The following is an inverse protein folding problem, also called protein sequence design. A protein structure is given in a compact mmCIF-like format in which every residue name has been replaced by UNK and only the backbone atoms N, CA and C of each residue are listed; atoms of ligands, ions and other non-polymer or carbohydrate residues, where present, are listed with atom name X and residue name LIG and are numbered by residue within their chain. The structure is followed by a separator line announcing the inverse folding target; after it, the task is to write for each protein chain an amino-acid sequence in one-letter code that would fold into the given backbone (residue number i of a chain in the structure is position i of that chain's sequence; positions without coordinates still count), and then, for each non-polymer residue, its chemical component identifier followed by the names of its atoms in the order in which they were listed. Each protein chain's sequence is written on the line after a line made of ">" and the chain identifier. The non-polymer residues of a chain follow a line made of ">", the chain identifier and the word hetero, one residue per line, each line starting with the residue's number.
data_IF_530751212272
#
_entry.id   IF_530751212272
#
_cell.length_a   1.000
_cell.length_b   1.000
_cell.length_c   1.000
_cell.angle_alpha   90.00
_cell.angle_beta   90.00
_cell.angle_gamma   90.00
#
_symmetry.space_group_name_H-M   'P 1'
#
loop_
_entity.id
_entity.type
_entity.pdbx_description
1 polymer ?
#
# COMPACT_ATOMS: atom_id res chain seq x y z
N UNK A 1 17.63 12.53 1.24
CA UNK A 1 17.80 12.43 2.92
C UNK A 1 16.76 11.32 3.41
N UNK A 2 16.53 10.73 4.13
CA UNK A 2 15.98 9.68 4.83
C UNK A 2 15.14 10.33 5.66
N UNK A 3 13.97 9.78 5.76
CA UNK A 3 12.82 9.85 6.67
C UNK A 3 13.54 10.02 8.20
N UNK A 4 12.16 10.44 8.76
CA UNK A 4 12.53 10.22 10.71
C UNK A 4 12.57 9.26 10.75
N UNK A 5 11.44 8.64 10.64
CA UNK A 5 10.79 7.31 11.27
C UNK A 5 11.45 6.20 10.11
N UNK A 6 12.25 6.49 9.44
CA UNK A 6 12.08 5.28 8.04
C UNK A 6 12.08 3.75 8.40
N UNK A 7 13.17 3.66 8.99
CA UNK A 7 13.38 2.13 9.40
C UNK A 7 12.03 1.71 10.29
N UNK A 8 11.76 2.27 11.05
CA UNK A 8 9.99 1.96 11.58
C UNK A 8 9.64 1.94 10.96
N UNK A 9 8.94 2.28 10.13
CA UNK A 9 7.90 2.51 9.17
C UNK A 9 8.10 1.63 7.96
N UNK A 10 9.36 0.60 7.84
CA UNK A 10 9.13 -0.16 6.73
C UNK A 10 9.43 -1.74 7.74
N UNK A 11 9.60 -1.46 9.44
CA UNK A 11 9.53 -2.71 10.19
C UNK A 11 7.56 -2.74 10.23
N UNK A 12 6.99 -1.31 10.52
CA UNK A 12 5.75 -1.72 11.01
C UNK A 12 4.94 -2.14 9.47
N UNK A 13 5.17 -1.90 8.23
CA UNK A 13 4.77 -2.11 6.97
C UNK A 13 4.77 -3.54 6.44
N UNK A 14 6.16 -4.13 6.99
CA UNK A 14 6.20 -5.44 6.75
C UNK A 14 5.38 -6.46 7.69
N UNK A 15 4.72 -6.15 8.51
CA UNK A 15 4.08 -6.86 8.85
C UNK A 15 2.30 -6.83 8.62
N UNK A 16 1.93 -6.24 7.85
CA UNK A 16 0.83 -6.01 6.63
C UNK A 16 0.69 -7.27 5.96
N UNK A 17 -0.60 -7.37 5.64
CA UNK A 17 -0.74 -8.05 4.55
C UNK A 17 -0.03 -8.25 2.86
N UNK A 18 -0.25 -9.04 2.04
CA UNK A 18 0.70 -8.88 1.24
C UNK A 18 0.10 -7.88 -0.15
N UNK A 19 -0.90 -8.09 0.07
CA UNK A 19 -1.80 -6.82 -0.93
C UNK A 19 -1.16 -4.97 -0.26
N UNK A 20 -2.02 -4.98 0.86
CA UNK A 20 -1.95 -4.01 1.78
C UNK A 20 -0.15 -3.42 1.97
N UNK A 21 0.40 -4.46 2.32
CA UNK A 21 2.14 -4.28 2.29
C UNK A 21 2.87 -3.43 1.42
N UNK A 22 2.47 -4.04 0.09
CA UNK A 22 2.66 -3.72 -1.48
C UNK A 22 2.16 -1.83 -1.83
N UNK A 23 0.98 -1.37 -1.26
CA UNK A 23 0.35 -0.20 -1.41
C UNK A 23 1.01 0.34 -0.61
N UNK A 24 1.61 0.16 1.16
CA UNK A 24 1.62 0.67 1.84
C UNK A 24 3.75 1.11 1.51
N UNK A 25 4.10 0.34 1.17
CA UNK A 25 5.70 0.42 0.20
C UNK A 25 5.83 1.27 -0.54
N UNK A 26 4.49 1.42 -1.23
CA UNK A 26 4.57 2.77 -2.72
C UNK A 26 3.80 3.81 -2.18
N UNK A 27 3.13 3.94 -1.06
CA UNK A 27 3.30 4.85 -0.31
C UNK A 27 4.52 5.43 0.33
N UNK A 28 4.88 4.81 0.72
CA UNK A 28 6.57 5.25 1.91
C UNK A 28 7.23 5.75 0.76
N UNK A 29 7.25 4.92 -0.62
CA UNK A 29 8.20 5.38 -1.65
C UNK A 29 8.19 6.81 -2.16
N UNK A 30 6.74 7.26 -2.26
CA UNK A 30 6.37 8.64 -2.31
C UNK A 30 6.78 9.36 -0.92
N UNK A 31 6.80 9.01 -0.23
CA UNK A 31 6.97 10.16 1.27
C UNK A 31 8.53 10.12 1.16
N UNK A 32 8.90 9.37 0.59
CA UNK A 32 10.52 9.84 0.96
C UNK A 32 11.00 10.51 -0.36
N UNK A 33 10.37 10.15 -1.18
CA UNK A 33 10.62 10.95 -2.62
C UNK A 33 10.35 12.85 -2.45
N UNK A 34 8.82 12.69 -1.65
CA UNK A 34 8.30 13.87 -1.65
C UNK A 34 9.03 14.68 0.12
N UNK A 35 9.67 14.14 0.45
CA UNK A 35 10.45 14.47 2.32
C UNK A 35 9.00 15.11 2.90
N UNK A 36 7.97 13.85 2.87
CA UNK A 36 7.00 14.15 3.47
C UNK A 36 7.21 13.21 4.80
N UNK A 37 8.01 13.95 5.97
CA UNK A 37 7.88 12.85 7.39
C UNK A 37 5.99 13.03 8.33
N UNK A 38 6.38 10.78 8.09
CA UNK A 38 4.82 10.66 9.30
C UNK A 38 5.72 9.69 9.89
N UNK A 39 5.36 8.91 10.89
CA UNK A 39 5.81 7.90 11.85
C UNK A 39 4.01 6.92 11.10
N UNK A 40 4.54 5.75 10.66
CA UNK A 40 3.32 4.73 10.83
C UNK A 40 3.30 4.28 12.40
N UNK A 41 2.14 4.28 12.87
CA UNK A 41 2.09 3.73 14.51
C UNK A 41 1.28 2.99 14.54
N UNK A 42 0.29 2.19 14.26
CA UNK A 42 -0.14 1.17 14.49
C UNK A 42 0.05 0.12 12.96
N UNK A 43 -0.29 -1.40 12.62
CA UNK A 43 -0.34 -1.89 11.30
C UNK A 43 -1.54 -3.07 12.06
N UNK A 44 -0.87 -4.16 12.60
CA UNK A 44 -1.47 -5.36 13.52
C UNK A 44 -1.83 -4.81 14.68
N UNK A 45 -3.25 -5.68 15.34
CA UNK A 45 -3.26 -5.16 16.73
C UNK A 45 -4.23 -6.65 16.78
N UNK A 46 -4.07 -7.16 17.85
CA UNK A 46 -4.76 -8.47 18.27
C UNK A 46 -5.98 -8.22 18.47
N UNK A 47 -6.90 -9.68 18.18
CA UNK A 47 -8.18 -9.75 19.16
C UNK A 47 -8.82 -8.66 20.16
N UNK A 48 -7.12 -8.88 21.47
CA UNK A 48 -7.98 -8.78 22.81
C UNK A 48 -7.85 -7.14 22.37
N UNK A 49 -6.89 -6.87 22.10
CA UNK A 49 -6.58 -5.35 22.12
C UNK A 49 -7.99 -4.45 21.17
N UNK A 50 -8.56 -5.38 20.12
CA UNK A 50 -9.69 -4.80 19.73
C UNK A 50 -11.23 -4.77 20.35
N UNK A 51 -10.79 -6.00 21.01
CA UNK A 51 -11.98 -6.02 22.12
C UNK A 51 -12.28 -4.74 23.45
N UNK A 52 -10.50 -4.50 23.55
CA UNK A 52 -10.53 -3.89 24.63
C UNK A 52 -10.57 -2.36 24.18
N UNK A 53 -10.53 -2.09 22.42
CA UNK A 53 -10.93 -0.54 22.05
C UNK A 53 -12.30 -0.58 21.75
N UNK A 54 -13.29 -1.75 21.90
CA UNK A 54 -14.75 -1.73 21.66
C UNK A 54 -15.43 -1.29 22.83
N UNK A 55 -14.56 -1.84 24.06
CA UNK A 55 -14.98 -1.95 25.33
C UNK A 55 -14.56 -0.71 26.19
N UNK A 56 -13.55 0.38 25.42
CA UNK A 56 -13.52 2.23 25.68
C UNK A 56 -13.79 3.03 25.03
N UNK A 57 -14.86 2.46 24.02
CA UNK A 57 -15.53 3.28 23.21
C UNK A 57 -14.86 3.77 21.81
N UNK A 58 -13.65 3.01 21.71
CA UNK A 58 -12.42 3.64 20.94
C UNK A 58 -12.82 3.17 19.17
N UNK A 59 -13.05 1.97 19.36
CA UNK A 59 -13.61 1.50 18.09
C UNK A 59 -15.29 0.98 18.15
N UNK A 60 -15.69 1.23 17.33
CA UNK A 60 -17.17 0.60 17.64
C UNK A 60 -17.70 -0.70 17.01
N UNK A 61 -16.93 -1.60 16.49
CA UNK A 61 -16.86 -3.01 15.95
C UNK A 61 -15.74 -3.81 16.39
N UNK A 62 -15.93 -5.32 16.46
CA UNK A 62 -15.08 -6.13 16.35
C UNK A 62 -14.26 -6.50 15.11
N UNK A 63 -15.07 -6.08 13.72
CA UNK A 63 -14.67 -5.64 12.08
C UNK A 63 -13.77 -4.68 12.15
N UNK A 64 -12.51 -5.06 12.64
CA UNK A 64 -11.39 -3.86 12.56
C UNK A 64 -10.19 -4.61 11.41
N UNK A 65 -9.55 -4.26 10.15
CA UNK A 65 -8.72 -4.19 9.33
C UNK A 65 -7.58 -4.28 9.56
N UNK A 66 -7.14 -3.68 10.88
CA UNK A 66 -5.95 -4.61 11.82
C UNK A 66 -5.96 -5.74 12.41
N UNK A 67 -6.90 -6.01 12.33
CA UNK A 67 -7.23 -7.52 12.78
C UNK A 67 -6.61 -8.75 11.49
N UNK A 68 -6.93 -8.17 10.28
CA UNK A 68 -6.37 -8.75 8.96
C UNK A 68 -5.34 -8.07 8.27
N UNK A 69 -4.77 -7.74 8.96
CA UNK A 69 -3.37 -6.17 8.42
C UNK A 69 -3.59 -6.02 6.96
N UNK A 70 -4.91 -5.33 6.92
CA UNK A 70 -4.97 -4.50 5.93
C UNK A 70 -5.97 -3.03 5.83
N UNK A 71 -4.87 -2.65 7.23
CA UNK A 71 -4.95 -1.46 7.84
C UNK A 71 -3.70 -1.00 8.79
N UNK A 72 -3.72 0.19 8.44
CA UNK A 72 -2.46 0.99 9.10
C UNK A 72 -2.49 2.27 9.74
N UNK A 73 -2.49 2.52 11.14
CA UNK A 73 -2.50 4.08 11.49
C UNK A 73 -1.28 5.04 11.54
N UNK A 74 -1.06 6.28 10.59
CA UNK A 74 -0.26 7.22 10.58
C UNK A 74 -0.20 8.30 11.20
N UNK A 75 0.68 8.93 11.65
CA UNK A 75 0.81 10.28 12.05
C UNK A 75 1.57 11.44 11.50
N UNK A 76 1.38 12.54 11.12
CA UNK A 76 1.89 13.21 10.84
C UNK A 76 3.56 14.18 11.97
N UNK A 77 4.26 13.69 11.36
CA UNK A 77 5.94 14.18 12.14
C UNK A 77 6.22 16.02 11.40
N UNK A 78 6.53 16.29 12.90
CA UNK A 78 7.01 17.77 12.99
C UNK A 78 8.52 17.87 12.60
N UNK A 79 8.77 19.21 12.56
CA UNK A 79 10.44 19.48 12.10
C UNK A 79 10.98 19.31 13.05
N UNK A 80 10.51 18.82 14.40
CA UNK A 80 11.74 17.95 15.52
C UNK A 80 11.72 16.79 15.61
N UNK A 81 10.88 16.15 14.55
CA UNK A 81 10.67 15.13 14.48
C UNK A 81 9.78 14.09 15.45
N UNK A 82 8.83 15.05 16.28
CA UNK A 82 7.52 14.46 16.87
C UNK A 82 6.46 14.00 16.46
N UNK A 83 5.43 13.44 16.76
CA UNK A 83 3.87 13.19 16.48
C UNK A 83 3.58 14.50 15.89
N UNK A 84 3.10 14.81 15.50
CA UNK A 84 1.78 15.84 15.34
C UNK A 84 0.13 15.00 14.87
N UNK A 85 0.03 14.91 15.96
CA UNK A 85 -1.75 14.34 15.82
C UNK A 85 -2.91 15.07 15.27
N UNK A 86 -2.21 16.62 15.22
CA UNK A 86 -3.14 17.94 14.78
C UNK A 86 -2.73 18.04 13.31
N UNK A 87 -1.25 17.62 13.02
CA UNK A 87 -0.76 18.25 11.58
C UNK A 87 -1.43 17.84 10.22
N UNK A 88 -2.65 16.97 10.33
CA UNK A 88 -3.28 16.44 8.64
C UNK A 88 -3.71 17.50 8.49
N UNK A 89 -3.96 19.43 8.34
CA UNK A 89 -4.18 19.63 7.36
C UNK A 89 -2.87 20.83 7.01
N UNK A 90 -1.76 19.98 7.02
CA UNK A 90 -0.70 20.46 6.43
C UNK A 90 -0.84 20.01 4.69
N UNK A 91 -0.27 20.91 3.95
CA UNK A 91 0.31 20.66 2.49
C UNK A 91 0.71 19.40 2.24
N UNK A 92 1.87 18.93 2.20
CA UNK A 92 2.09 18.15 2.54
C UNK A 92 1.89 16.55 2.95
N UNK A 93 1.37 16.87 4.17
CA UNK A 93 0.07 15.36 4.39
C UNK A 93 -1.05 15.32 3.72
N UNK A 94 -1.62 16.49 3.61
CA UNK A 94 -2.83 16.33 2.69
C UNK A 94 -2.66 15.33 1.10
N UNK A 95 -1.33 15.87 0.31
CA UNK A 95 -0.67 15.56 -1.06
C UNK A 95 -0.50 13.65 -0.41
N UNK A 96 -0.11 13.56 0.97
CA UNK A 96 0.27 12.05 0.87
C UNK A 96 -0.83 11.26 1.10
N UNK A 97 -1.58 12.00 1.67
CA UNK A 97 -3.16 11.44 1.75
C UNK A 97 -3.88 10.99 0.85
N UNK A 98 -3.88 12.45 -0.49
CA UNK A 98 -4.32 11.91 -1.99
C UNK A 98 -3.62 10.92 -2.75
N UNK A 99 -2.30 10.68 -2.20
CA UNK A 99 -1.36 9.57 -2.85
C UNK A 99 -2.29 8.52 -2.39
N UNK A 100 -2.36 8.24 -1.19
CA UNK A 100 -2.36 6.83 -0.23
C UNK A 100 -4.33 6.85 -0.86
N UNK A 101 -4.97 7.47 -1.42
CA UNK A 101 -6.27 7.10 -1.75
C UNK A 101 -6.20 6.64 -3.21
N UNK A 102 -5.17 7.74 -3.69
CA UNK A 102 -5.29 7.11 -5.58
C UNK A 102 -4.48 5.71 -5.56
N UNK A 103 -3.54 5.37 -4.49
CA UNK A 103 -2.57 3.69 -4.00
C UNK A 103 -4.03 2.65 -3.94
N UNK A 104 -5.73 3.25 -3.77
CA UNK A 104 -6.29 1.92 -3.50
C UNK A 104 -6.94 2.34 -2.00
N UNK A 105 -6.05 3.16 -0.75
CA UNK A 105 -6.68 3.37 0.70
C UNK A 105 -7.83 3.82 0.78
N UNK A 106 -8.92 3.48 1.54
CA UNK A 106 -9.86 4.00 2.30
C UNK A 106 -9.14 5.43 3.03
N UNK A 107 -9.14 6.35 3.56
CA UNK A 107 -8.84 7.54 4.76
C UNK A 107 -10.56 7.26 5.52
N UNK A 108 -10.03 7.32 7.00
CA UNK A 108 -10.58 7.49 8.04
C UNK A 108 -11.05 8.75 8.28
N UNK A 109 -10.04 10.00 7.93
CA UNK A 109 -10.55 11.34 7.69
C UNK A 109 -11.50 11.87 6.67
N UNK A 110 -12.13 11.38 5.96
CA UNK A 110 -12.88 11.36 5.03
C UNK A 110 -14.13 10.64 5.51
N UNK A 111 -14.25 9.96 6.48
CA UNK A 111 -15.31 9.02 7.39
C UNK A 111 -16.97 10.30 7.81
N UNK A 112 -18.15 10.17 7.23
CA UNK A 112 -19.45 10.88 7.55
C UNK A 112 -19.47 10.98 8.89
N UNK A 113 -19.15 9.58 9.88
CA UNK A 113 -19.36 9.50 11.53
C UNK A 113 -17.98 9.12 11.86
N UNK A 114 -17.87 9.03 13.30
CA UNK A 114 -16.11 8.68 13.79
C UNK A 114 -14.77 8.91 13.02
N UNK A 115 -14.49 10.25 12.74
CA UNK A 115 -13.85 10.97 11.88
C UNK A 115 -12.33 10.06 12.70
N UNK A 116 -11.76 9.48 11.78
CA UNK A 116 -10.59 8.33 12.17
C UNK A 116 -9.13 8.92 11.12
N UNK A 117 -8.69 10.08 11.88
CA UNK A 117 -7.77 10.64 10.46
C UNK A 117 -6.24 10.19 10.49
N UNK A 118 -6.02 9.21 11.81
CA UNK A 118 -4.43 8.18 11.24
C UNK A 118 -5.07 7.22 10.37
N UNK A 119 -6.15 6.42 10.62
CA UNK A 119 -6.36 5.59 9.80
C UNK A 119 -6.52 5.47 8.22
N UNK A 120 -5.56 4.60 7.43
CA UNK A 120 -6.06 4.40 6.34
C UNK A 120 -6.02 2.46 6.72
N UNK A 121 -7.31 2.04 5.47
CA UNK A 121 -7.62 0.40 5.18
C UNK A 121 -7.45 0.63 3.70
N UNK A 122 -6.81 -0.75 3.33
CA UNK A 122 -6.97 -1.14 2.21
C UNK A 122 -8.14 -2.24 1.89
N UNK A 123 -9.37 -1.49 1.61
CA UNK A 123 -10.61 -2.97 1.31
C UNK A 123 -11.17 -3.41 0.25
N UNK A 124 -10.67 -2.74 -1.11
CA UNK A 124 -10.72 -2.97 -2.13
C UNK A 124 -10.85 -4.78 -2.08
N UNK A 125 -10.25 -5.38 -2.11
CA UNK A 125 -10.58 -7.36 -1.77
C UNK A 125 -11.41 -8.09 -1.01
N UNK A 126 -12.31 -6.67 -0.43
CA UNK A 126 -12.77 -7.46 0.61
C UNK A 126 -12.27 -7.39 2.32
N UNK A 127 -13.02 -7.77 3.22
CA UNK A 127 -12.32 -8.01 4.81
C UNK A 127 -11.34 -9.26 4.65
N UNK A 128 -10.56 -9.73 5.23
CA UNK A 128 -9.72 -10.73 5.55
C UNK A 128 -9.49 -11.92 4.13
N UNK A 129 -9.24 -10.79 3.28
CA UNK A 129 -9.25 -11.95 1.98
C UNK A 129 -7.66 -11.91 1.29
N UNK A 130 -7.07 -10.46 2.08
CA UNK A 130 -5.39 -10.54 1.74
C UNK A 130 -4.45 -11.51 2.50
N UNK A 131 -3.83 -11.94 1.44
CA UNK A 131 -2.45 -12.95 1.86
C UNK A 131 -1.95 -12.64 2.92
N UNK A 132 -1.28 -13.77 3.28
CA UNK A 132 0.08 -13.23 4.17
C UNK A 132 1.45 -14.29 3.72
N UNK A 133 2.24 -13.51 3.46
CA UNK A 133 3.80 -14.53 3.47
C UNK A 133 3.83 -14.82 1.58
N UNK A 134 2.54 -14.90 1.00
CA UNK A 134 2.95 -15.03 -0.93
C UNK A 134 3.90 -14.31 -1.32
N UNK A 135 4.03 -12.62 -0.90
CA UNK A 135 5.06 -11.42 -1.36
C UNK A 135 6.44 -11.86 -1.00
N UNK A 136 6.91 -12.70 0.27
CA UNK A 136 7.96 -12.95 0.82
C UNK A 136 8.20 -14.50 0.46
N UNK A 137 7.80 -15.07 0.00
CA UNK A 137 7.93 -16.42 -1.29
C UNK A 137 8.58 -15.99 -2.59
N UNK A 138 7.51 -14.99 -3.16
CA UNK A 138 8.00 -14.10 -4.61
C UNK A 138 9.28 -13.49 -4.61
N UNK A 139 9.65 -12.43 -3.53
CA UNK A 139 11.04 -11.75 -3.00
C UNK A 139 11.87 -12.97 -2.99
N UNK A 140 11.47 -13.94 -2.25
CA UNK A 140 13.37 -14.61 -1.49
C UNK A 140 13.14 -15.66 -2.38
N UNK A 141 12.12 -16.24 -3.47
CA UNK A 141 13.17 -16.92 -5.01
C UNK A 141 14.04 -15.92 -5.72
N UNK A 142 15.07 -16.55 -6.37
CA UNK A 142 16.15 -16.12 -7.11
C UNK A 142 14.83 -15.33 -7.94
N UNK A 143 15.07 -13.84 -8.67
CA UNK A 143 14.21 -13.11 -9.34
C UNK A 143 13.97 -13.66 -10.80
N UNK A 144 13.40 -14.59 -10.44
CA UNK A 144 13.68 -15.34 -12.26
C UNK A 144 13.17 -14.12 -12.96
N UNK A 145 13.60 -14.41 -14.55
CA UNK A 145 13.13 -14.03 -15.97
C UNK A 145 11.81 -15.21 -15.94
N UNK A 146 10.67 -13.90 -16.18
CA UNK A 146 9.41 -14.49 -16.39
C UNK A 146 9.42 -15.23 -17.65
N UNK A 147 8.62 -16.65 -17.19
CA UNK A 147 8.47 -17.58 -18.24
C UNK A 147 7.33 -17.93 -18.69
N UNK A 148 7.01 -17.29 -20.02
CA UNK A 148 5.83 -17.34 -20.82
C UNK A 148 5.91 -17.85 -22.13
N UNK A 149 4.70 -18.46 -22.88
CA UNK A 149 4.43 -18.99 -23.45
C UNK A 149 4.15 -17.71 -24.86
N UNK A 150 4.21 -17.43 -25.98
CA UNK A 150 4.00 -16.64 -26.70
C UNK A 150 2.96 -16.26 -26.95
N UNK A 151 1.85 -16.57 -26.69
CA UNK A 151 0.46 -16.43 -26.76
C UNK A 151 0.22 -15.42 -25.31
N UNK A 152 1.05 -15.95 -24.11
CA UNK A 152 0.44 -15.31 -23.00
C UNK A 152 1.63 -14.18 -22.77
N UNK A 153 2.76 -14.04 -23.60
CA UNK A 153 3.52 -12.51 -23.99
C UNK A 153 2.75 -11.57 -24.58
N UNK A 154 2.07 -11.95 -25.84
CA UNK A 154 1.21 -11.23 -26.54
C UNK A 154 -0.06 -10.48 -25.94
N UNK A 155 -0.49 -11.33 -25.09
CA UNK A 155 -1.68 -11.22 -24.50
C UNK A 155 -1.07 -10.00 -23.53
N UNK A 156 -0.12 -10.26 -22.35
CA UNK A 156 0.54 -9.35 -21.83
C UNK A 156 0.98 -7.99 -22.06
N UNK A 157 1.43 -7.83 -23.07
CA UNK A 157 1.95 -6.56 -24.03
C UNK A 157 0.66 -5.85 -24.77
N UNK A 158 0.10 -6.83 -25.14
CA UNK A 158 -1.41 -6.16 -25.72
C UNK A 158 -2.02 -5.61 -24.45
N UNK A 159 -2.46 -6.00 -23.25
CA UNK A 159 -3.30 -5.32 -22.10
C UNK A 159 -2.23 -4.36 -21.52
N UNK A 160 -0.88 -4.57 -21.29
CA UNK A 160 0.13 -3.14 -20.79
C UNK A 160 -0.21 -1.62 -21.61
N UNK A 161 0.14 -2.16 -23.32
CA UNK A 161 -0.59 -0.76 -24.23
C UNK A 161 -2.10 -0.39 -23.99
N UNK A 162 -2.93 -1.23 -23.84
CA UNK A 162 -4.29 -0.86 -23.55
C UNK A 162 -4.10 0.06 -22.13
N UNK A 163 -3.53 -0.14 -20.96
CA UNK A 163 -3.52 0.63 -19.87
C UNK A 163 -2.84 2.03 -19.96
N UNK A 164 -1.92 1.63 -20.93
CA UNK A 164 -1.17 2.83 -21.31
C UNK A 164 -2.13 4.21 -21.91
N UNK A 165 -3.05 3.50 -23.00
CA UNK A 165 -4.10 4.23 -23.57
C UNK A 165 -4.87 4.67 -23.00
N UNK A 166 -5.50 4.12 -21.42
CA UNK A 166 -6.36 4.73 -20.94
C UNK A 166 -5.90 5.69 -19.62
N UNK A 167 -4.55 5.90 -19.90
CA UNK A 167 -3.71 6.76 -18.91
C UNK A 167 -3.84 5.95 -17.48
N UNK A 168 -3.96 4.94 -17.01
CA UNK A 168 -4.07 3.89 -15.91
C UNK A 168 -2.19 3.81 -15.72
N UNK A 169 -1.44 4.06 -16.54
CA UNK A 169 -0.24 3.49 -16.56
C UNK A 169 0.48 4.44 -17.52
N UNK A 170 2.01 5.33 -17.13
CA UNK A 170 2.48 5.83 -17.93
C UNK A 170 3.72 5.73 -18.35
N UNK A 171 4.43 4.16 -18.00
CA UNK A 171 5.46 4.04 -18.41
C UNK A 171 5.69 3.16 -19.52
N UNK A 172 6.51 3.67 -20.39
CA UNK A 172 7.10 2.65 -21.72
C UNK A 172 7.74 1.19 -21.17
N UNK A 173 8.93 1.50 -19.85
CA UNK A 173 9.45 1.02 -20.10
C UNK A 173 8.87 -1.18 -19.80
N UNK A 174 7.88 -0.71 -19.19
CA UNK A 174 6.90 -2.14 -18.85
C UNK A 174 6.69 -2.80 -20.34
N UNK A 175 6.27 -1.91 -21.36
CA UNK A 175 5.64 -2.67 -22.63
C UNK A 175 7.20 -3.09 -23.23
N UNK A 176 8.45 -2.47 -22.88
CA UNK A 176 9.65 -2.92 -23.44
C UNK A 176 10.00 -3.79 -22.61
N UNK A 177 10.11 -4.35 -21.66
CA UNK A 177 10.37 -5.25 -21.00
C UNK A 177 9.86 -6.47 -21.14
N UNK A 178 8.09 -6.25 -21.90
CA UNK A 178 7.23 -7.44 -21.91
C UNK A 178 7.47 -7.93 -23.73
N UNK A 179 8.30 -6.72 -24.49
CA UNK A 179 8.40 -7.00 -25.56
C UNK A 179 9.94 -7.72 -25.80
N UNK A 180 10.89 -7.37 -25.01
CA UNK A 180 12.09 -8.08 -25.24
C UNK A 180 12.39 -9.33 -24.35
N UNK A 181 11.14 -9.95 -23.44
CA UNK A 181 11.08 -10.52 -22.61
C UNK A 181 11.97 -10.89 -21.37
N UNK A 182 12.37 -9.57 -20.88
CA UNK A 182 13.87 -9.43 -19.80
C UNK A 182 12.46 -9.12 -18.52
N UNK A 183 11.12 -8.76 -18.47
CA UNK A 183 10.63 -8.70 -17.60
C UNK A 183 10.85 -9.60 -16.09
N UNK A 184 10.81 -9.77 -15.09
CA UNK A 184 10.88 -10.46 -14.27
C UNK A 184 9.52 -11.06 -13.19
N UNK A 185 9.65 -12.35 -12.54
CA UNK A 185 7.90 -13.08 -11.61
C UNK A 185 7.68 -11.57 -11.01
N UNK A 186 8.37 -11.27 -10.36
CA UNK A 186 8.24 -9.86 -8.98
C UNK A 186 7.40 -8.88 -9.86
N UNK A 187 8.44 -8.31 -11.10
CA UNK A 187 7.60 -7.27 -11.95
C UNK A 187 6.31 -7.58 -12.56
N UNK A 188 6.09 -8.79 -13.15
CA UNK A 188 4.53 -9.13 -13.66
C UNK A 188 3.83 -8.74 -12.58
N UNK A 189 3.97 -9.39 -10.97
CA UNK A 189 3.33 -9.45 -10.05
C UNK A 189 3.25 -8.20 -9.37
N UNK A 190 4.13 -7.48 -9.74
CA UNK A 190 4.37 -5.85 -9.76
C UNK A 190 2.98 -4.78 -10.35
N UNK A 191 3.39 -5.36 -11.67
CA UNK A 191 2.08 -5.08 -13.18
C UNK A 191 0.95 -5.57 -12.97
N UNK A 192 0.73 -6.50 -12.66
CA UNK A 192 -0.57 -7.31 -11.96
C UNK A 192 -1.25 -6.88 -10.89
N UNK A 193 -0.50 -6.08 -10.09
CA UNK A 193 -0.87 -5.31 -8.68
C UNK A 193 -1.10 -4.03 -9.35
N UNK A 194 -0.90 -3.19 -9.84
CA UNK A 194 -0.74 -1.85 -10.22
C UNK A 194 -1.80 -1.55 -11.45
N UNK A 195 -1.90 -2.42 -12.65
CA UNK A 195 -2.41 -1.99 -13.27
C UNK A 195 -4.50 -2.83 -12.94
N UNK A 196 -5.11 -2.80 -11.48
CA UNK A 196 -5.78 -4.03 -11.92
C UNK A 196 -6.08 -5.17 -12.40
N UNK A 197 -7.68 -5.85 -11.95
CA UNK A 197 -7.45 -7.47 -12.13
C UNK A 197 -7.71 -7.84 -13.37
N UNK A 198 -7.09 -6.89 -14.78
CA UNK A 198 -7.05 -7.49 -15.96
C UNK A 198 -5.84 -8.13 -16.56
N UNK A 199 -5.34 -8.18 -16.36
CA UNK A 199 -3.52 -8.53 -16.76
C UNK A 199 -3.73 -10.53 -16.16
#
# INVERSE_FOLDING_TARGET
>A
MTLTYYKRNLENIDKLADHTKIVALKWHDYLVKNDINILIYETIRTVEMQRENVRKGASKTMKSYHLVGQALDFVPVDSKGQSDWKGYDNPKIKQAIIEAKRLGFEWGGDWKSFIDKPHLQFNHKGYGTDTFGKYTELKNGEDELLKLENYQWDMLITKLKKCKNDAEFSSEQWIDKAVNRTMTVSELVWLHFVIDDQI
#
